data_IF_071697933086
#
_entry.id   IF_071697933086
#
_cell.length_a   1.000
_cell.length_b   1.000
_cell.length_c   1.000
_cell.angle_alpha   90.00
_cell.angle_beta   90.00
_cell.angle_gamma   90.00
#
_symmetry.space_group_name_H-M   'P 1'
#
loop_
_entity.id
_entity.type
_entity.pdbx_description
1 polymer ?
#
# COMPACT_ATOMS: atom_id res chain seq x y z
N UNK A 1 -12.54 -31.24 -5.23
CA UNK A 1 -12.76 -30.39 -4.56
C UNK A 1 -11.96 -29.07 -4.92
N UNK A 2 -11.62 -27.99 -5.79
CA UNK A 2 -11.33 -27.03 -6.39
C UNK A 2 -12.74 -26.10 -6.17
N UNK A 3 -11.95 -25.30 -5.12
CA UNK A 3 -12.52 -24.34 -4.59
C UNK A 3 -12.56 -23.12 -5.56
N UNK A 4 -13.55 -22.22 -5.88
CA UNK A 4 -13.73 -20.96 -6.80
C UNK A 4 -12.79 -20.00 -6.81
N UNK A 5 -11.43 -19.71 -5.64
CA UNK A 5 -10.46 -19.12 -5.76
C UNK A 5 -8.61 -19.73 -5.82
N UNK A 6 -8.89 -20.98 -6.43
CA UNK A 6 -8.06 -22.04 -7.19
C UNK A 6 -6.65 -20.96 -7.16
N UNK A 7 -7.53 -20.20 -8.56
CA UNK A 7 -6.44 -19.41 -9.19
C UNK A 7 -6.05 -18.38 -8.82
N UNK A 8 -6.26 -18.00 -7.51
CA UNK A 8 -5.69 -16.85 -6.72
C UNK A 8 -4.25 -17.18 -6.00
N UNK A 9 -3.87 -18.44 -5.68
CA UNK A 9 -2.49 -18.69 -5.18
C UNK A 9 -1.46 -18.14 -5.47
N UNK A 10 -1.43 -17.88 -6.27
CA UNK A 10 -0.03 -17.40 -7.07
C UNK A 10 0.19 -16.19 -6.09
N UNK A 11 2.41 -16.63 -6.01
CA UNK A 11 2.67 -15.34 -5.42
C UNK A 11 2.01 -14.16 -5.25
N UNK A 12 2.93 -13.80 -6.87
CA UNK A 12 2.44 -12.45 -6.95
C UNK A 12 0.68 -12.14 -6.81
N UNK A 13 -0.38 -12.55 -6.27
CA UNK A 13 -1.52 -12.94 -6.03
C UNK A 13 -1.56 -12.48 -4.14
N UNK A 14 -1.01 -13.16 -3.55
CA UNK A 14 -0.18 -12.45 -2.39
C UNK A 14 0.51 -11.31 -2.02
N UNK A 15 1.17 -11.00 -2.92
CA UNK A 15 1.79 -9.52 -2.51
C UNK A 15 1.01 -8.30 -3.11
N UNK A 16 -0.25 -8.77 -3.99
CA UNK A 16 -1.16 -7.56 -4.42
C UNK A 16 -1.94 -7.71 -3.31
N UNK A 17 -2.34 -8.47 -2.14
CA UNK A 17 -2.91 -8.23 -1.09
C UNK A 17 -2.34 -7.97 -0.01
N UNK A 18 -1.06 -8.13 -0.18
CA UNK A 18 -0.48 -7.61 1.19
C UNK A 18 -0.38 -5.81 0.33
N UNK A 19 0.18 -5.46 -0.65
CA UNK A 19 -0.41 -4.27 -0.88
C UNK A 19 -0.84 -3.65 -1.27
N UNK A 20 -2.19 -4.40 -1.41
CA UNK A 20 -3.79 -3.46 -1.10
C UNK A 20 -4.04 -2.98 0.34
N UNK A 21 -4.00 -4.07 1.44
CA UNK A 21 -3.66 -4.00 2.48
C UNK A 21 -3.24 -2.36 3.06
N UNK A 22 -1.60 -2.25 2.69
CA UNK A 22 -0.94 -1.40 3.27
C UNK A 22 -1.79 -0.18 2.43
N UNK A 23 -2.51 -0.29 1.31
CA UNK A 23 -2.78 1.19 0.59
C UNK A 23 -3.78 1.08 1.50
N UNK A 24 -4.78 0.48 1.62
CA UNK A 24 -5.94 1.18 2.99
C UNK A 24 -5.36 1.48 3.96
N UNK A 25 -4.53 1.02 4.71
CA UNK A 25 -3.35 1.90 6.28
C UNK A 25 -2.59 3.04 5.47
N UNK A 26 -2.60 3.44 4.53
CA UNK A 26 -2.34 4.34 3.68
C UNK A 26 -3.34 5.55 3.75
N UNK A 27 -4.41 5.14 3.34
CA UNK A 27 -5.50 5.70 3.10
C UNK A 27 -6.23 6.52 4.25
N UNK A 28 -6.02 5.31 5.70
CA UNK A 28 -6.44 5.96 6.98
C UNK A 28 -6.15 6.85 6.98
N UNK A 29 -4.60 7.52 6.81
CA UNK A 29 -4.37 8.70 7.42
C UNK A 29 -4.79 9.96 6.55
N UNK A 30 -5.27 9.84 5.25
CA UNK A 30 -6.18 11.39 4.49
C UNK A 30 -7.78 11.29 5.30
N UNK A 31 -8.11 10.23 5.99
CA UNK A 31 -9.48 10.87 6.37
C UNK A 31 -8.95 11.39 8.03
N UNK A 32 -7.85 11.32 8.72
CA UNK A 32 -7.23 11.79 9.73
C UNK A 32 -6.94 13.32 9.20
N UNK A 33 -6.02 13.28 8.87
CA UNK A 33 -6.16 14.83 7.95
C UNK A 33 -7.26 15.35 7.38
N UNK A 34 -7.81 14.88 6.60
CA UNK A 34 -9.12 15.64 6.05
C UNK A 34 -10.06 16.61 7.84
N UNK A 35 -9.92 15.42 8.39
CA UNK A 35 -10.69 15.41 9.69
C UNK A 35 -10.01 17.11 10.64
N UNK A 36 -8.66 16.63 10.52
CA UNK A 36 -8.22 18.23 11.09
C UNK A 36 -8.53 18.93 10.21
N UNK A 37 -8.11 19.48 8.73
CA UNK A 37 -9.00 20.88 7.59
C UNK A 37 -9.93 21.11 8.05
N UNK A 38 -11.23 20.28 8.52
CA UNK A 38 -12.75 20.37 8.51
C UNK A 38 -12.59 21.02 10.30
N UNK A 39 -11.42 20.87 10.75
CA UNK A 39 -11.71 21.52 11.96
C UNK A 39 -11.44 22.56 12.67
N UNK A 40 -10.39 23.40 11.67
CA UNK A 40 -9.51 24.38 11.36
C UNK A 40 -8.18 24.82 12.54
N UNK A 41 -8.26 23.67 12.56
CA UNK A 41 -6.69 23.83 13.04
C UNK A 41 -5.60 23.84 12.41
N UNK A 42 -4.97 24.73 12.43
CA UNK A 42 -3.83 25.36 11.65
C UNK A 42 -2.51 25.11 11.78
N UNK A 43 -2.62 24.74 12.99
CA UNK A 43 -0.83 24.56 13.44
C UNK A 43 -1.14 23.10 14.32
N UNK A 44 -0.67 22.04 13.83
CA UNK A 44 -0.53 20.99 14.69
C UNK A 44 1.09 20.71 14.72
N UNK A 45 1.58 20.27 16.20
CA UNK A 45 2.93 19.89 16.94
C UNK A 45 3.20 18.57 15.97
N UNK A 46 4.66 19.19 15.83
CA UNK A 46 4.95 17.79 14.91
C UNK A 46 5.02 16.29 15.46
N UNK A 47 5.33 16.44 16.49
CA UNK A 47 5.03 15.01 17.47
C UNK A 47 3.63 14.54 17.54
N UNK A 48 2.22 15.22 17.48
CA UNK A 48 1.92 14.71 16.75
C UNK A 48 1.12 14.67 15.58
N UNK A 49 1.49 15.45 14.72
CA UNK A 49 1.47 14.88 13.06
C UNK A 49 2.40 13.62 12.73
N UNK A 50 3.45 13.44 13.63
CA UNK A 50 4.63 11.70 12.97
C UNK A 50 3.14 11.03 13.38
N UNK A 51 2.73 11.02 15.26
CA UNK A 51 1.54 9.71 15.28
C UNK A 51 0.52 9.54 14.56
N UNK A 52 0.08 10.92 13.85
CA UNK A 52 -1.02 11.05 13.27
C UNK A 52 -0.90 10.42 11.85
N UNK A 53 0.39 11.06 10.69
CA UNK A 53 0.17 10.41 9.42
C UNK A 53 1.55 9.92 9.31
N UNK A 54 2.42 9.48 10.51
CA UNK A 54 3.59 8.72 10.62
C UNK A 54 3.65 7.31 9.31
N UNK A 55 2.81 6.52 9.76
CA UNK A 55 1.88 5.30 9.63
C UNK A 55 1.81 5.26 7.87
N UNK A 56 0.86 6.86 7.60
CA UNK A 56 0.14 6.50 6.61
C UNK A 56 1.55 6.85 5.23
N UNK A 57 2.88 7.79 5.95
CA UNK A 57 3.99 8.38 4.81
C UNK A 57 4.81 7.27 4.61
N UNK A 58 4.99 6.08 6.09
CA UNK A 58 6.05 4.87 5.63
C UNK A 58 5.16 3.51 4.35
N UNK A 59 3.72 3.55 4.96
CA UNK A 59 2.86 2.57 4.04
C UNK A 59 2.97 3.39 2.62
N UNK A 60 2.77 4.64 2.53
CA UNK A 60 2.93 5.11 0.54
C UNK A 60 4.05 4.34 0.09
N UNK A 61 5.26 4.83 0.70
CA UNK A 61 6.75 4.27 0.01
C UNK A 61 7.06 3.20 0.26
N UNK A 62 6.44 2.17 1.26
CA UNK A 62 6.44 0.98 0.72
C UNK A 62 5.38 0.34 -0.27
N UNK A 63 4.23 0.86 -0.47
CA UNK A 63 3.47 0.32 -1.43
C UNK A 63 3.77 0.68 -2.87
N UNK A 64 4.64 1.68 -2.60
CA UNK A 64 5.33 2.53 -4.30
C UNK A 64 6.40 1.66 -4.42
N UNK A 65 7.07 1.66 -3.50
CA UNK A 65 8.14 0.12 -4.24
C UNK A 65 8.00 -0.87 -4.23
N UNK A 66 6.75 -1.50 -3.47
CA UNK A 66 6.27 -3.27 -3.44
C UNK A 66 5.76 -3.17 -5.63
N UNK A 67 5.25 -2.02 -5.51
CA UNK A 67 4.25 -2.25 -6.54
C UNK A 67 5.51 -2.19 -8.35
N UNK A 68 6.08 -1.26 -7.82
CA UNK A 68 7.57 -1.03 -8.66
C UNK A 68 8.27 -2.59 -8.69
N UNK A 69 8.61 -2.90 -7.95
CA UNK A 69 9.28 -4.45 -8.03
C UNK A 69 8.20 -5.50 -8.41
N UNK A 70 6.97 -5.78 -8.40
CA UNK A 70 6.16 -6.62 -8.97
C UNK A 70 5.85 -6.67 -10.27
N UNK A 71 6.30 -5.20 -10.42
CA UNK A 71 6.01 -4.38 -12.69
C UNK A 71 7.71 -4.86 -13.02
N UNK A 72 8.64 -4.86 -12.20
CA UNK A 72 9.61 -5.52 -12.99
C UNK A 72 9.93 -6.90 -12.78
N UNK A 73 9.74 -7.81 -11.87
CA UNK A 73 8.90 -8.72 -11.67
C UNK A 73 8.43 -9.77 -13.09
N UNK A 74 6.79 -9.02 -13.39
CA UNK A 74 5.92 -9.30 -14.82
C UNK A 74 6.76 -8.90 -15.97
N UNK A 75 7.43 -7.79 -16.17
CA UNK A 75 8.74 -7.56 -16.72
C UNK A 75 9.17 -8.26 -17.44
N UNK A 76 10.12 -9.06 -16.21
CA UNK A 76 11.30 -10.26 -16.64
C UNK A 76 10.42 -11.68 -16.87
N UNK A 77 9.57 -11.91 -16.72
CA UNK A 77 8.92 -12.65 -16.17
C UNK A 77 8.24 -12.82 -18.05
N UNK A 78 7.74 -11.85 -18.61
CA UNK A 78 7.34 -11.94 -19.63
C UNK A 78 8.48 -12.27 -21.18
N UNK A 79 9.46 -10.69 -20.64
CA UNK A 79 10.96 -11.19 -21.47
C UNK A 79 11.47 -12.13 -21.52
N UNK A 80 11.65 -13.35 -20.16
CA UNK A 80 12.33 -14.11 -20.07
C UNK A 80 11.42 -15.36 -19.67
N UNK A 81 11.00 -15.60 -20.31
CA UNK A 81 9.90 -17.34 -19.62
C UNK A 81 11.07 -18.67 -19.35
N UNK A 82 12.15 -18.54 -20.10
CA UNK A 82 12.58 -19.43 -19.72
C UNK A 82 13.65 -19.73 -18.44
N UNK A 83 14.07 -18.27 -17.64
CA UNK A 83 14.63 -18.04 -16.92
C UNK A 83 14.07 -18.61 -15.69
#
# INVERSE_FOLDING_TARGET
MGGKYTTFKSKTSILIAINSFLEIFHQSGHFVFFFITLSGINFIPVSLAIKMQGHSVVCANIVNIMFFTMSVERVIAVSFPIL
#
